data_IF_432781862676
#
_entry.id   IF_432781862676
#
_cell.length_a   1.000
_cell.length_b   1.000
_cell.length_c   1.000
_cell.angle_alpha   90.00
_cell.angle_beta   90.00
_cell.angle_gamma   90.00
#
_symmetry.space_group_name_H-M   'P 1'
#
loop_
_entity.id
_entity.type
_entity.pdbx_description
1 polymer ?
#
# COMPACT_ATOMS: atom_id res chain seq x y z
N UNK A 1 -0.82 -0.58 8.64
CA UNK A 1 -0.75 0.68 7.69
C UNK A 1 0.18 1.39 8.46
N UNK A 2 0.35 2.11 9.22
CA UNK A 2 1.06 3.46 9.69
C UNK A 2 2.20 2.96 9.79
N UNK A 3 2.81 1.33 10.53
CA UNK A 3 4.19 1.09 10.62
C UNK A 3 5.09 1.14 9.22
N UNK A 4 3.95 0.56 8.81
CA UNK A 4 4.44 0.48 6.62
C UNK A 4 4.33 1.82 6.44
N UNK A 5 3.97 2.67 6.29
CA UNK A 5 4.12 4.14 5.62
C UNK A 5 4.98 4.73 6.30
N UNK A 6 5.06 4.90 7.66
CA UNK A 6 6.59 5.40 8.40
C UNK A 6 7.74 4.49 8.04
N UNK A 7 7.77 3.32 7.43
CA UNK A 7 8.72 2.89 6.67
C UNK A 7 8.97 2.75 5.13
N UNK A 8 7.50 3.29 4.21
CA UNK A 8 8.40 3.92 3.71
C UNK A 8 8.81 5.25 3.02
N UNK A 9 8.35 6.11 4.49
CA UNK A 9 9.05 6.89 4.05
C UNK A 9 10.57 7.46 4.86
N UNK A 10 10.85 6.60 5.49
CA UNK A 10 12.07 6.56 5.51
C UNK A 10 13.17 5.88 4.69
N UNK A 11 12.67 5.00 3.90
CA UNK A 11 13.46 3.96 2.32
C UNK A 11 13.34 5.28 2.01
N UNK A 12 12.66 5.99 1.61
CA UNK A 12 12.92 7.53 0.63
C UNK A 12 13.85 8.70 0.63
N UNK A 13 14.71 8.54 2.19
CA UNK A 13 15.03 9.42 2.59
C UNK A 13 16.50 8.87 2.71
N UNK A 14 16.94 7.59 2.69
CA UNK A 14 18.15 7.00 2.61
C UNK A 14 18.85 6.51 1.09
N UNK A 15 20.13 7.11 1.00
CA UNK A 15 20.94 6.70 -0.38
C UNK A 15 21.71 5.71 0.58
N UNK A 16 22.06 5.06 0.08
CA UNK A 16 23.01 3.95 -0.22
C UNK A 16 22.78 2.94 -0.48
N UNK A 17 24.45 2.08 -1.36
CA UNK A 17 25.11 0.69 -1.26
C UNK A 17 24.24 -0.68 -1.51
N UNK A 18 22.87 -0.07 -2.07
CA UNK A 18 22.08 -1.40 -2.65
C UNK A 18 22.41 -2.25 -3.84
N UNK A 19 22.88 -1.26 -4.46
CA UNK A 19 22.67 -1.99 -6.06
C UNK A 19 23.53 -3.21 -6.67
N UNK A 20 24.52 -3.47 -5.72
CA UNK A 20 25.17 -5.12 -6.13
C UNK A 20 24.28 -6.15 -5.72
N UNK A 21 23.28 -5.81 -4.97
CA UNK A 21 22.41 -7.11 -4.65
C UNK A 21 21.23 -6.83 -5.84
N UNK A 22 21.11 -5.75 -5.75
CA UNK A 22 19.34 -5.55 -7.28
C UNK A 22 20.68 -5.55 -8.64
N UNK A 23 21.61 -6.11 -9.17
CA UNK A 23 22.26 -5.89 -10.04
C UNK A 23 21.43 -6.86 -11.31
N UNK A 24 20.77 -7.98 -10.81
CA UNK A 24 20.10 -9.49 -11.34
C UNK A 24 18.82 -8.31 -12.19
N UNK A 25 18.29 -7.11 -11.15
CA UNK A 25 16.75 -6.17 -11.93
C UNK A 25 17.70 -5.73 -13.32
N UNK A 26 18.59 -5.55 -13.86
CA UNK A 26 19.01 -5.37 -15.04
C UNK A 26 18.75 -6.05 -16.56
N UNK A 27 18.62 -7.61 -16.37
CA UNK A 27 18.24 -8.85 -16.54
C UNK A 27 16.98 -9.07 -16.48
N UNK A 28 15.85 -7.65 -16.82
CA UNK A 28 14.82 -8.32 -17.01
C UNK A 28 14.26 -8.05 -18.42
N UNK A 29 14.27 -9.23 -19.09
CA UNK A 29 13.53 -8.97 -20.29
C UNK A 29 12.32 -8.82 -21.04
N UNK A 30 12.55 -7.75 -21.72
CA UNK A 30 11.10 -7.33 -22.02
C UNK A 30 11.46 -6.36 -23.22
N UNK A 31 10.27 -5.70 -23.97
CA UNK A 31 10.73 -4.29 -24.44
C UNK A 31 10.99 -2.89 -23.82
N UNK A 32 11.38 -1.98 -25.06
CA UNK A 32 12.95 -0.87 -24.55
C UNK A 32 12.06 0.02 -23.17
N UNK A 33 10.71 0.25 -22.93
CA UNK A 33 10.06 1.00 -22.30
C UNK A 33 9.77 0.47 -20.97
N UNK A 34 8.81 -0.34 -21.42
CA UNK A 34 8.64 -1.36 -20.18
C UNK A 34 9.13 -1.48 -19.42
N UNK A 35 11.09 -2.21 -19.64
CA UNK A 35 12.04 -2.55 -18.98
C UNK A 35 12.13 -1.79 -18.14
N UNK A 36 12.57 -0.41 -18.54
CA UNK A 36 13.29 0.95 -17.49
C UNK A 36 12.41 0.80 -16.05
N UNK A 37 11.03 0.97 -16.79
CA UNK A 37 10.22 0.82 -15.50
C UNK A 37 9.64 -0.46 -14.20
N UNK A 38 9.91 -1.37 -15.06
CA UNK A 38 10.46 -3.01 -14.61
C UNK A 38 11.86 -2.84 -13.70
N UNK A 39 13.10 -2.67 -14.20
CA UNK A 39 14.03 -2.34 -13.71
C UNK A 39 13.89 -1.72 -12.69
N UNK A 40 13.28 -0.54 -12.36
CA UNK A 40 13.38 0.60 -11.28
C UNK A 40 12.16 0.12 -10.50
N UNK A 41 11.02 -0.44 -10.68
CA UNK A 41 10.52 -1.39 -9.45
C UNK A 41 11.01 -2.23 -8.59
N UNK A 42 11.68 -3.11 -9.71
CA UNK A 42 13.00 -4.07 -8.80
C UNK A 42 13.63 -4.03 -8.13
N UNK A 43 14.79 -3.08 -8.57
CA UNK A 43 15.11 -1.80 -7.92
C UNK A 43 15.16 -1.46 -6.02
N UNK A 44 14.05 -1.06 -6.76
CA UNK A 44 13.03 -0.62 -5.19
C UNK A 44 12.87 -1.44 -4.38
N UNK A 45 12.22 -2.55 -5.02
CA UNK A 45 11.86 -3.81 -4.45
C UNK A 45 12.71 -4.63 -3.61
N UNK A 46 13.99 -4.79 -4.28
CA UNK A 46 15.23 -5.11 -3.27
C UNK A 46 15.64 -4.26 -2.21
N UNK A 47 15.42 -2.99 -2.59
CA UNK A 47 16.04 -1.57 -1.57
C UNK A 47 15.17 -1.89 0.01
N UNK A 48 13.79 -1.95 -0.50
CA UNK A 48 12.42 -2.04 0.74
C UNK A 48 12.78 -3.12 1.43
N UNK A 49 12.91 -4.91 0.63
CA UNK A 49 13.35 -5.21 1.00
C UNK A 49 14.45 -5.33 2.26
N UNK A 50 15.55 -4.74 1.59
CA UNK A 50 17.04 -5.46 2.70
C UNK A 50 16.78 -4.10 3.83
N UNK A 51 16.04 -3.76 4.00
CA UNK A 51 16.21 -2.13 4.72
C UNK A 51 15.14 -2.76 5.72
N UNK A 52 14.32 -3.14 5.26
CA UNK A 52 12.86 -3.81 6.28
C UNK A 52 13.36 -5.19 7.19
N UNK A 53 14.33 -5.98 6.23
CA UNK A 53 14.55 -7.30 6.72
C UNK A 53 15.71 -6.52 7.74
N UNK A 54 16.54 -5.81 7.99
CA UNK A 54 17.47 -5.17 8.93
C UNK A 54 16.35 -4.53 10.07
N UNK A 55 15.41 -3.94 9.80
CA UNK A 55 14.32 -2.85 10.68
C UNK A 55 13.63 -4.22 11.76
N UNK A 56 13.52 -5.24 11.38
CA UNK A 56 12.80 -6.28 11.73
C UNK A 56 12.95 -7.46 12.39
N UNK A 57 14.57 -7.58 12.36
CA UNK A 57 15.58 -8.42 12.48
C UNK A 57 15.08 -8.45 13.94
N UNK A 58 15.26 -9.88 14.81
CA UNK A 58 14.79 -10.25 16.24
C UNK A 58 13.06 -9.71 16.82
N UNK A 59 12.16 -9.40 15.58
CA UNK A 59 11.04 -9.50 15.78
C UNK A 59 10.45 -10.70 15.73
N UNK A 60 9.02 -11.20 16.15
CA UNK A 60 8.54 -12.27 16.18
C UNK A 60 7.90 -12.39 15.03
N UNK A 61 7.44 -13.65 14.29
CA UNK A 61 6.79 -13.94 13.62
C UNK A 61 5.73 -13.69 12.98
N UNK A 62 4.44 -13.05 14.16
CA UNK A 62 3.12 -12.33 13.29
C UNK A 62 3.83 -11.18 13.09
N UNK A 63 4.91 -10.26 13.38
CA UNK A 63 5.07 -8.66 12.85
C UNK A 63 5.82 -8.93 11.62
N UNK A 64 6.55 -10.04 11.91
CA UNK A 64 7.56 -10.43 9.98
C UNK A 64 6.36 -11.14 9.34
N UNK A 65 5.62 -11.87 9.36
CA UNK A 65 4.12 -11.90 8.23
C UNK A 65 3.74 -10.65 7.72
N UNK A 66 3.21 -9.93 8.58
CA UNK A 66 2.94 -8.65 8.16
C UNK A 66 3.52 -7.88 6.91
N UNK A 67 4.59 -7.27 7.62
CA UNK A 67 5.59 -6.78 6.51
C UNK A 67 5.98 -7.85 5.09
N UNK A 68 5.54 -8.99 5.13
CA UNK A 68 6.10 -9.98 4.01
C UNK A 68 4.79 -9.29 3.16
N UNK A 69 3.32 -9.84 3.80
CA UNK A 69 2.22 -8.87 3.13
C UNK A 69 2.37 -7.65 2.54
N UNK A 70 2.86 -6.67 3.10
CA UNK A 70 3.10 -5.56 2.44
C UNK A 70 4.03 -5.30 1.71
N UNK A 71 4.74 -6.10 1.46
CA UNK A 71 6.17 -6.21 0.57
C UNK A 71 5.51 -6.70 -0.81
N UNK A 72 4.54 -7.43 -0.85
CA UNK A 72 3.76 -8.39 -2.01
C UNK A 72 2.67 -7.09 -2.48
N UNK A 73 1.88 -6.37 -1.29
CA UNK A 73 1.44 -5.70 -2.02
C UNK A 73 1.56 -3.98 -2.31
N UNK A 74 3.47 -4.25 -1.95
CA UNK A 74 3.31 -2.57 -2.55
C UNK A 74 4.28 -3.11 -3.91
N UNK A 75 4.95 -4.53 -3.95
CA UNK A 75 5.09 -4.53 -5.66
C UNK A 75 3.86 -5.11 -6.70
N UNK A 76 2.92 -5.29 -6.31
CA UNK A 76 1.49 -5.20 -6.76
C UNK A 76 1.21 -4.11 -7.53
N UNK A 77 0.92 -3.19 -6.15
CA UNK A 77 0.86 -1.93 -6.75
C UNK A 77 1.20 -0.82 -7.71
N UNK A 78 2.86 -1.35 -7.60
CA UNK A 78 3.77 -0.70 -8.75
C UNK A 78 3.97 -1.09 -10.02
N UNK A 79 3.31 -2.36 -10.09
CA UNK A 79 3.18 -3.38 -11.01
C UNK A 79 2.22 -3.12 -12.17
N UNK A 80 1.26 -2.40 -11.22
CA UNK A 80 -0.74 -2.32 -11.77
C UNK A 80 -0.33 -0.71 -12.95
N UNK A 81 0.52 -0.54 -12.40
CA UNK A 81 0.77 1.47 -12.95
C UNK A 81 1.10 0.97 -14.66
N UNK A 82 1.62 0.13 -14.71
CA UNK A 82 2.23 -0.16 -16.03
C UNK A 82 1.16 -0.16 -16.94
N UNK A 83 1.91 0.45 -18.52
CA UNK A 83 0.72 -0.08 -19.37
C UNK A 83 0.45 -1.17 -20.18
N UNK A 84 1.61 -1.83 -20.23
CA UNK A 84 1.72 -3.35 -20.59
C UNK A 84 1.23 -4.46 -18.80
N UNK A 85 0.89 -4.06 -17.90
CA UNK A 85 1.05 -5.17 -16.70
C UNK A 85 0.48 -6.56 -17.07
N UNK A 86 -0.94 -6.59 -17.72
CA UNK A 86 -1.13 -7.67 -18.08
C UNK A 86 0.33 -8.97 -18.85
N UNK A 87 1.13 -8.41 -19.53
CA UNK A 87 1.88 -9.03 -20.39
C UNK A 87 3.20 -9.00 -19.35
N UNK A 88 3.45 -7.90 -18.60
CA UNK A 88 4.50 -8.12 -18.30
C UNK A 88 4.39 -8.65 -17.05
N UNK A 89 3.93 -8.93 -16.18
CA UNK A 89 3.33 -9.05 -14.81
C UNK A 89 4.08 -10.66 -14.09
N UNK A 90 3.90 -11.96 -15.36
CA UNK A 90 4.43 -12.98 -15.42
C UNK A 90 6.16 -12.89 -15.39
N UNK A 91 6.65 -12.40 -16.23
CA UNK A 91 7.93 -12.31 -16.50
C UNK A 91 8.19 -11.68 -15.35
N UNK A 92 7.72 -10.60 -15.05
CA UNK A 92 8.08 -10.09 -13.49
C UNK A 92 8.76 -10.84 -12.19
N UNK A 93 7.30 -11.44 -11.87
CA UNK A 93 7.05 -11.80 -10.70
C UNK A 93 8.29 -13.59 -11.08
N UNK A 94 8.12 -14.05 -12.06
CA UNK A 94 8.93 -15.37 -12.04
C UNK A 94 10.59 -14.82 -11.79
N UNK A 95 10.98 -13.57 -12.88
CA UNK A 95 12.64 -12.97 -12.38
C UNK A 95 12.59 -12.48 -10.59
N UNK A 96 11.41 -12.15 -10.02
CA UNK A 96 12.29 -12.44 -8.53
C UNK A 96 12.47 -13.36 -7.75
N UNK A 97 11.18 -14.27 -8.04
CA UNK A 97 11.36 -15.61 -7.93
C UNK A 97 12.85 -16.44 -7.77
N UNK A 98 13.06 -16.12 -8.81
CA UNK A 98 14.04 -17.31 -9.19
C UNK A 98 15.16 -16.87 -8.43
N UNK A 99 15.66 -15.14 -8.22
CA UNK A 99 16.74 -14.54 -8.07
C UNK A 99 16.28 -14.01 -6.63
N UNK A 100 15.54 -14.82 -5.80
CA UNK A 100 15.35 -14.85 -4.35
C UNK A 100 16.71 -14.92 -3.44
N UNK A 101 17.44 -15.77 -3.96
CA UNK A 101 19.08 -16.04 -3.36
C UNK A 101 19.38 -14.68 -3.53
N UNK A 102 19.71 -13.89 -4.30
CA UNK A 102 21.03 -12.97 -5.04
C UNK A 102 21.03 -11.71 -4.11
N UNK A 103 19.74 -11.73 -3.14
CA UNK A 103 19.42 -10.82 -1.99
C UNK A 103 19.15 -10.90 -0.74
N UNK A 104 19.71 -12.79 -0.75
CA UNK A 104 18.89 -13.16 0.81
C UNK A 104 17.90 -13.29 0.99
N UNK A 105 16.87 -13.60 0.08
CA UNK A 105 15.47 -13.17 1.02
C UNK A 105 14.77 -14.46 0.48
N UNK A 106 15.24 -16.17 0.54
CA UNK A 106 14.70 -17.45 -0.06
C UNK A 106 13.67 -17.71 1.23
N UNK A 107 14.54 -17.53 2.25
CA UNK A 107 13.27 -18.35 3.41
C UNK A 107 12.26 -17.26 3.78
N UNK A 108 12.73 -15.64 3.64
CA UNK A 108 11.66 -14.71 4.00
C UNK A 108 11.08 -14.63 3.31
N UNK A 109 10.91 -15.06 1.55
CA UNK A 109 9.83 -14.32 0.49
C UNK A 109 9.35 -15.58 -0.21
N UNK A 110 10.02 -16.58 -0.60
CA UNK A 110 9.34 -18.24 -0.76
C UNK A 110 8.10 -18.06 -0.72
N UNK A 111 7.28 -17.88 -1.68
CA UNK A 111 5.84 -18.50 -2.05
C UNK A 111 4.72 -17.30 -1.59
N UNK A 112 5.74 -15.73 -1.04
CA UNK A 112 4.94 -14.79 -0.51
C UNK A 112 4.79 -13.02 -1.22
N UNK A 113 5.75 -13.58 -1.99
CA UNK A 113 5.40 -12.80 -3.52
C UNK A 113 5.16 -13.21 -5.10
N UNK A 114 3.73 -12.45 -4.91
CA UNK A 114 2.24 -13.53 -6.07
C UNK A 114 1.48 -12.52 -6.49
N UNK A 115 1.10 -12.51 -7.63
CA UNK A 115 0.09 -11.62 -8.40
C UNK A 115 -1.21 -11.66 -7.22
N UNK A 116 -1.75 -10.33 -6.81
CA UNK A 116 -2.71 -10.05 -6.05
C UNK A 116 -4.16 -9.71 -7.06
N UNK A 117 -5.33 -10.05 -6.97
CA UNK A 117 -6.21 -9.42 -7.76
C UNK A 117 -6.63 -8.11 -7.93
N UNK A 118 -6.60 -7.81 -8.61
CA UNK A 118 -6.69 -6.18 -9.15
C UNK A 118 -7.74 -5.66 -8.32
N UNK A 119 -8.82 -6.17 -7.65
CA UNK A 119 -10.11 -5.44 -7.28
C UNK A 119 -9.05 -5.42 -5.10
N UNK A 120 -8.28 -6.76 -5.14
CA UNK A 120 -7.62 -6.45 -3.31
C UNK A 120 -6.87 -5.64 -3.86
N UNK A 121 -5.87 -5.30 -5.07
CA UNK A 121 -4.91 -4.18 -4.44
C UNK A 121 -5.89 -2.37 -4.63
N UNK A 122 -6.46 -2.01 -5.66
CA UNK A 122 -7.77 -1.11 -5.67
C UNK A 122 -8.11 -1.07 -3.95
N UNK A 123 -8.58 -1.99 -3.52
CA UNK A 123 -9.15 -1.59 -2.03
C UNK A 123 -8.02 -1.72 -1.31
N UNK A 124 -6.96 -2.20 -0.87
CA UNK A 124 -5.90 -1.71 -0.38
C UNK A 124 -5.11 -0.06 -0.88
N UNK A 125 -4.97 -0.37 -2.12
CA UNK A 125 -5.14 1.88 -2.39
C UNK A 125 -5.62 2.27 -1.70
N UNK A 126 -7.11 2.59 -1.75
CA UNK A 126 -8.01 3.35 -0.73
C UNK A 126 -7.30 3.75 0.54
N UNK A 127 -7.19 2.21 1.33
CA UNK A 127 -6.93 2.08 2.50
C UNK A 127 -5.33 2.58 2.84
N UNK A 128 -4.36 2.69 1.90
CA UNK A 128 -3.46 3.43 2.07
C UNK A 128 -3.48 4.77 1.42
N UNK A 129 -4.42 5.71 0.69
CA UNK A 129 -4.03 6.70 0.57
C UNK A 129 -4.37 7.14 2.12
N UNK A 130 -6.04 6.58 2.21
CA UNK A 130 -5.81 7.29 3.61
C UNK A 130 -5.30 7.52 4.56
N UNK A 131 -4.72 6.53 5.25
CA UNK A 131 -3.32 6.39 6.39
C UNK A 131 -2.51 7.48 5.72
N UNK A 132 -2.38 7.48 4.30
CA UNK A 132 -0.66 7.94 4.12
C UNK A 132 -1.44 9.86 3.99
N UNK A 133 -2.42 10.23 3.99
CA UNK A 133 -3.10 11.50 3.86
C UNK A 133 -3.13 12.14 4.83
N UNK A 134 -3.74 11.15 6.08
CA UNK A 134 -3.62 11.19 7.57
C UNK A 134 -2.33 11.70 8.45
N UNK A 135 -1.18 10.95 7.98
CA UNK A 135 0.28 11.25 8.24
C UNK A 135 0.64 12.58 7.93
N UNK A 136 0.89 12.75 6.70
CA UNK A 136 0.76 14.28 6.32
C UNK A 136 0.31 15.45 6.86
N UNK A 137 -1.21 14.80 6.97
CA UNK A 137 -1.86 15.89 7.74
C UNK A 137 -0.79 16.50 9.58
N UNK A 138 -0.37 15.43 9.80
CA UNK A 138 0.37 15.63 11.23
C UNK A 138 1.54 16.65 11.20
N UNK A 139 1.76 17.49 10.00
CA UNK A 139 2.96 18.02 9.53
C UNK A 139 2.36 20.02 8.61
N UNK A 140 0.97 19.38 8.81
CA UNK A 140 0.55 20.87 8.45
C UNK A 140 -0.40 22.30 8.96
N UNK A 141 -0.47 22.99 9.30
CA UNK A 141 -0.80 24.05 9.93
C UNK A 141 -1.60 25.17 8.94
N UNK A 142 -2.36 26.14 9.40
CA UNK A 142 -2.95 27.15 9.38
C UNK A 142 -3.97 26.72 7.89
N UNK A 143 -4.08 27.62 6.83
CA UNK A 143 -5.15 27.63 6.01
C UNK A 143 -5.07 26.43 5.40
N UNK A 144 -4.34 25.48 5.03
CA UNK A 144 -3.41 23.99 4.63
C UNK A 144 -4.48 22.62 5.14
N UNK A 145 -4.75 23.06 6.48
CA UNK A 145 -5.36 22.03 7.49
C UNK A 145 -7.13 22.21 6.89
N UNK A 146 -7.31 23.08 6.50
CA UNK A 146 -9.14 23.13 6.41
C UNK A 146 -9.30 22.06 4.40
N UNK A 147 -8.29 22.26 3.72
CA UNK A 147 -8.37 21.85 2.22
C UNK A 147 -7.88 20.75 2.70
N UNK A 148 -6.80 19.96 3.41
CA UNK A 148 -6.54 18.89 3.79
C UNK A 148 -7.83 17.80 4.73
N UNK A 149 -8.43 18.52 5.53
CA UNK A 149 -9.48 17.67 6.25
C UNK A 149 -10.65 17.41 5.03
N UNK A 150 -11.02 18.41 4.58
CA UNK A 150 -12.28 17.72 3.25
C UNK A 150 -11.03 17.06 2.39
N UNK A 151 -10.46 16.86 1.99
CA UNK A 151 -9.91 16.00 1.06
C UNK A 151 -9.58 14.71 1.61
N UNK A 152 -9.46 14.58 2.86
CA UNK A 152 -9.42 13.15 3.78
C UNK A 152 -10.67 12.58 4.05
N UNK A 153 -11.85 13.49 4.39
CA UNK A 153 -13.23 13.17 4.00
C UNK A 153 -13.72 12.79 2.92
N UNK A 154 -13.24 13.52 1.71
CA UNK A 154 -13.61 12.78 0.13
C UNK A 154 -13.31 11.42 -0.18
N UNK A 155 -11.71 11.54 0.50
CA UNK A 155 -11.33 10.08 0.26
C UNK A 155 -11.82 8.68 1.28
N UNK A 156 -12.17 9.19 1.75
CA UNK A 156 -12.82 8.27 2.75
C UNK A 156 -14.46 7.92 2.33
N UNK A 157 -14.98 9.02 1.94
CA UNK A 157 -16.14 8.78 1.43
C UNK A 157 -16.02 7.54 0.11
N UNK A 158 -15.43 7.83 -0.68
CA UNK A 158 -14.86 6.89 -1.96
C UNK A 158 -14.99 5.93 -1.19
N UNK A 159 -14.20 5.43 -0.40
CA UNK A 159 -13.74 4.06 0.01
C UNK A 159 -15.30 3.25 0.76
N UNK A 160 -15.71 4.26 1.52
CA UNK A 160 -17.23 3.92 1.54
C UNK A 160 -18.36 3.52 1.15
N UNK A 161 -18.36 4.42 0.08
CA UNK A 161 -19.01 3.85 -0.89
C UNK A 161 -18.98 2.43 -1.90
N UNK A 162 -17.64 2.43 -1.48
CA UNK A 162 -17.16 1.02 -2.24
C UNK A 162 -17.28 -0.27 -1.61
N UNK A 163 -16.94 -0.05 -0.44
CA UNK A 163 -17.75 -0.53 0.60
C UNK A 163 -18.56 -1.41 0.74
N UNK A 164 -19.84 -0.31 0.13
CA UNK A 164 -21.19 -0.80 0.26
C UNK A 164 -21.42 -1.23 -1.16
N UNK A 165 -20.64 -0.69 -2.15
CA UNK A 165 -21.15 -1.68 -3.95
C UNK A 165 -19.97 -2.89 -3.84
N UNK A 166 -19.92 -3.66 -2.78
CA UNK A 166 -18.90 -4.74 -3.38
C UNK A 166 -17.66 -4.65 -3.00
N UNK A 167 -16.94 -3.93 -1.89
CA UNK A 167 -15.37 -3.59 -1.27
C UNK A 167 -15.14 -4.91 -0.76
N UNK A 168 -16.11 -5.88 -0.16
CA UNK A 168 -16.02 -7.12 0.86
C UNK A 168 -15.82 -6.77 2.33
N UNK A 169 -16.36 -7.87 3.00
CA UNK A 169 -16.11 -7.54 4.71
C UNK A 169 -14.57 -7.55 5.11
N UNK A 170 -14.14 -7.58 4.28
CA UNK A 170 -12.46 -7.39 4.86
C UNK A 170 -12.15 -6.26 4.51
N UNK A 171 -12.22 -5.25 3.57
CA UNK A 171 -11.91 -4.15 2.90
C UNK A 171 -12.71 -3.22 3.73
N UNK A 172 -14.29 -3.48 4.12
CA UNK A 172 -15.06 -2.78 5.07
C UNK A 172 -14.79 -2.79 6.44
N UNK A 173 -13.95 -4.02 7.08
CA UNK A 173 -13.80 -4.02 8.32
C UNK A 173 -12.21 -3.11 8.88
N UNK A 174 -11.17 -3.13 7.60
CA UNK A 174 -10.26 -2.29 7.37
C UNK A 174 -10.36 -1.01 7.58
N UNK A 175 -11.55 -0.41 6.80
CA UNK A 175 -11.81 0.81 6.51
C UNK A 175 -12.63 1.61 7.86
N UNK A 176 -13.20 0.64 8.68
CA UNK A 176 -13.82 0.55 9.89
C UNK A 176 -12.34 1.13 11.33
N UNK A 177 -11.91 -0.04 10.95
CA UNK A 177 -10.61 -0.24 11.67
C UNK A 177 -9.62 1.65 11.34
N UNK A 178 -9.30 2.00 10.80
CA UNK A 178 -9.26 3.12 10.22
C UNK A 178 -9.98 4.15 10.54
N UNK A 179 -11.04 4.74 10.58
CA UNK A 179 -12.23 5.33 11.39
C UNK A 179 -11.34 5.34 12.48
N UNK A 180 -11.47 4.46 13.35
CA UNK A 180 -11.34 4.16 14.82
C UNK A 180 -10.38 5.03 15.30
N UNK A 181 -9.54 4.23 14.45
CA UNK A 181 -7.74 4.71 14.54
C UNK A 181 -7.66 6.38 14.37
N UNK A 182 -8.47 7.02 13.14
CA UNK A 182 -8.22 8.44 13.18
C UNK A 182 -8.85 8.92 14.41
N UNK A 183 -10.17 8.64 14.83
CA UNK A 183 -11.17 9.19 15.72
C UNK A 183 -10.92 9.09 17.42
N UNK A 184 -9.86 8.22 17.42
CA UNK A 184 -8.95 8.06 18.57
C UNK A 184 -7.97 8.98 18.58
N UNK A 185 -6.68 9.23 17.70
CA UNK A 185 -5.45 10.01 17.98
C UNK A 185 -5.97 11.51 17.27
N UNK A 186 -7.79 11.56 16.93
CA UNK A 186 -8.06 13.15 16.42
C UNK A 186 -9.32 13.42 17.34
N UNK A 187 -9.62 13.19 18.61
CA UNK A 187 -11.42 12.88 19.39
C UNK A 187 -11.81 14.37 18.68
N UNK A 188 -11.03 15.90 18.83
CA UNK A 188 -11.78 16.76 17.98
C UNK A 188 -12.32 16.99 17.23
N UNK A 189 -11.78 16.04 16.23
CA UNK A 189 -12.25 15.92 14.59
C UNK A 189 -12.97 14.55 14.61
N UNK A 190 -13.66 13.60 15.44
CA UNK A 190 -14.02 12.51 15.32
C UNK A 190 -16.08 12.65 14.24
N UNK A 191 -16.11 13.90 14.21
CA UNK A 191 -17.54 14.35 13.32
C UNK A 191 -16.87 14.05 11.89
N UNK A 192 -15.53 14.48 11.37
CA UNK A 192 -15.24 14.88 9.78
C UNK A 192 -15.79 13.92 8.91
N UNK A 193 -15.74 12.14 9.69
CA UNK A 193 -15.59 11.31 8.76
C UNK A 193 -17.41 10.55 9.11
N UNK A 194 -18.17 11.46 9.86
CA UNK A 194 -19.42 10.46 10.43
C UNK A 194 -20.57 11.10 9.39
N UNK A 195 -20.30 12.78 8.37
CA UNK A 195 -21.20 13.32 8.30
C UNK A 195 -21.94 12.65 6.88
N UNK A 196 -21.16 11.75 5.65
CA UNK A 196 -21.71 10.98 4.77
C UNK A 196 -22.39 9.34 5.45
N UNK A 197 -22.32 9.05 6.27
CA UNK A 197 -22.12 7.38 7.12
C UNK A 197 -23.64 7.68 6.88
N UNK A 198 -24.21 8.39 7.88
CA UNK A 198 -25.67 8.52 8.33
C UNK A 198 -26.87 9.31 6.89
N UNK A 199 -26.12 9.92 5.69
CA UNK A 199 -27.01 10.37 4.94
C UNK A 199 -27.04 8.88 3.79
N UNK A 200 -25.92 8.65 3.73
CA UNK A 200 -25.94 6.96 2.50
C UNK A 200 -26.84 5.68 3.13
N UNK A 201 -26.85 6.08 4.55
CA UNK A 201 -27.54 4.80 5.32
C UNK A 201 -28.83 5.18 5.68
N UNK A 202 -29.45 6.52 5.23
CA UNK A 202 -31.06 7.23 5.13
C UNK A 202 -31.32 6.76 3.94
N UNK A 203 -30.44 6.89 2.97
CA UNK A 203 -30.89 6.82 1.02
C UNK A 203 -31.04 5.29 0.90
N UNK A 204 -30.03 4.33 1.38
CA UNK A 204 -30.35 2.72 1.03
C UNK A 204 -31.64 2.73 1.93
N UNK A 205 -31.96 2.96 2.96
CA UNK A 205 -33.18 2.55 3.83
C UNK A 205 -34.28 3.02 3.15
N UNK A 206 -34.65 4.39 2.63
CA UNK A 206 -35.45 4.88 1.85
C UNK A 206 -35.72 4.22 0.66
N UNK A 207 -34.77 3.95 -0.33
CA UNK A 207 -35.03 3.61 -1.28
C UNK A 207 -35.56 1.90 -1.51
N UNK A 208 -35.59 0.96 -0.40
CA UNK A 208 -36.07 -0.58 0.02
C UNK A 208 -37.20 -0.01 0.72
N UNK A 209 -37.91 1.24 0.78
CA UNK A 209 -39.17 1.08 1.30
C UNK A 209 -40.23 1.28 0.09
#
# INVERSE_FOLDING_TARGET
MDSYLTLETQIKQKNEKEEKKAEFCDNIAHDTDSNVHMIKICKEFVKIFLYSKKEYSGKNSTVKSKYYKFLNYWLNRNLISLARYDYVKDVFYRHININLYTFGATNELNDKIYEMEISTIKNMSMLYNLYKHYLDLKHEQGNFYKTFVKELKDKYNEALEKCFSGGGSKFCNALNDFKNFYENDRPKMKNVLLEKYVHHYQNLYYQKS
#
